data_IF_398755123752
#
_entry.id   IF_398755123752
#
_cell.length_a   1.000
_cell.length_b   1.000
_cell.length_c   1.000
_cell.angle_alpha   90.00
_cell.angle_beta   90.00
_cell.angle_gamma   90.00
#
_symmetry.space_group_name_H-M   'P 1'
#
loop_
_entity.id
_entity.type
_entity.pdbx_description
1 polymer ?
#
# COMPACT_ATOMS: atom_id res chain seq x y z
N UNK A 1 7.23 10.06 3.83
CA UNK A 1 6.65 8.36 3.75
C UNK A 1 6.21 8.39 4.32
N UNK A 2 4.61 8.30 4.72
CA UNK A 2 3.45 8.10 5.45
C UNK A 2 3.67 6.71 6.32
N UNK A 3 3.01 6.90 7.70
CA UNK A 3 2.91 5.87 8.16
C UNK A 3 1.60 4.58 7.91
N UNK A 4 1.08 3.63 8.00
CA UNK A 4 0.17 3.27 7.75
C UNK A 4 -1.59 3.71 8.50
N UNK A 5 -2.28 3.79 8.37
CA UNK A 5 -3.43 4.51 8.70
C UNK A 5 -3.39 3.84 10.13
N UNK A 6 -4.04 4.59 11.25
CA UNK A 6 -3.77 4.57 12.76
C UNK A 6 -2.38 4.03 13.34
N UNK A 7 -1.15 4.02 12.52
CA UNK A 7 -0.25 4.14 13.29
C UNK A 7 0.19 5.27 13.05
N UNK A 8 1.02 5.79 14.31
CA UNK A 8 1.66 7.00 14.76
C UNK A 8 3.22 6.60 15.32
N UNK A 9 4.10 7.28 14.91
CA UNK A 9 5.52 6.75 15.38
C UNK A 9 5.38 8.17 16.70
N UNK A 10 6.67 7.44 17.41
CA UNK A 10 6.62 7.90 19.12
C UNK A 10 8.20 7.73 19.37
N UNK A 11 8.69 8.58 20.29
CA UNK A 11 10.13 8.31 20.76
C UNK A 11 9.73 7.60 22.64
N UNK A 12 10.41 6.57 22.63
CA UNK A 12 9.86 6.34 24.71
C UNK A 12 11.26 7.26 25.40
N UNK A 13 10.96 6.83 26.61
CA UNK A 13 12.17 8.02 27.59
C UNK A 13 13.65 7.44 27.29
N UNK A 14 13.53 6.45 26.63
CA UNK A 14 15.02 6.35 26.34
C UNK A 14 15.58 6.63 25.20
N UNK A 15 14.77 7.60 23.86
CA UNK A 15 15.60 7.55 22.53
C UNK A 15 14.87 6.94 21.78
N UNK A 16 14.37 5.85 21.58
CA UNK A 16 14.36 4.57 20.89
C UNK A 16 13.34 5.09 20.35
N UNK A 17 12.71 4.65 18.95
CA UNK A 17 11.81 4.74 17.91
C UNK A 17 10.90 3.44 18.62
N UNK A 18 9.87 3.90 18.32
CA UNK A 18 8.58 2.59 18.51
C UNK A 18 6.77 3.33 17.32
N UNK A 19 6.50 2.47 17.37
CA UNK A 19 5.20 2.62 16.45
C UNK A 19 3.49 1.96 17.62
N UNK A 20 2.72 3.05 17.38
CA UNK A 20 1.64 3.04 17.94
C UNK A 20 0.59 2.12 17.00
N UNK A 21 -0.21 1.44 17.09
CA UNK A 21 -1.04 1.10 16.51
C UNK A 21 -2.52 1.49 17.10
N UNK A 22 -3.07 2.39 16.74
CA UNK A 22 -4.44 3.52 17.29
C UNK A 22 -6.16 2.51 16.68
N UNK A 23 -5.60 1.80 15.97
CA UNK A 23 -6.75 0.53 15.58
C UNK A 23 -6.93 -0.51 16.79
N UNK A 24 -5.77 -1.39 16.93
CA UNK A 24 -5.46 -2.66 17.46
C UNK A 24 -5.18 -2.43 19.42
N UNK A 25 -5.07 -0.99 19.40
CA UNK A 25 -4.30 -0.29 20.83
C UNK A 25 -2.93 -0.81 21.30
N UNK A 26 -1.94 -1.63 20.11
CA UNK A 26 -1.12 -2.03 20.56
C UNK A 26 0.29 -1.17 20.49
N UNK A 27 1.66 -1.09 20.75
CA UNK A 27 2.83 -0.48 20.66
C UNK A 27 3.42 -1.89 20.43
N UNK A 28 4.54 -1.28 19.40
CA UNK A 28 5.95 -2.28 18.74
C UNK A 28 6.90 -1.45 18.68
N UNK A 29 8.24 -1.75 18.64
CA UNK A 29 9.37 -1.44 18.16
C UNK A 29 9.66 -1.88 17.00
N UNK A 30 8.93 -2.64 16.06
CA UNK A 30 8.60 -3.17 14.86
C UNK A 30 8.07 -1.80 13.79
N UNK A 31 8.82 -1.58 12.75
CA UNK A 31 8.07 -0.95 11.73
C UNK A 31 7.35 -1.39 11.32
N UNK A 32 6.10 -1.05 11.44
CA UNK A 32 4.90 -1.50 10.23
C UNK A 32 4.78 -1.54 8.96
N UNK A 33 5.83 -1.03 8.90
CA UNK A 33 6.49 -0.70 7.22
C UNK A 33 7.29 -2.01 6.98
N UNK A 34 7.43 -2.73 7.85
CA UNK A 34 8.28 -4.10 7.82
C UNK A 34 8.14 -5.22 8.18
N UNK A 35 6.52 -5.20 8.72
CA UNK A 35 5.55 -6.53 9.28
C UNK A 35 4.71 -6.46 7.52
N UNK A 36 4.99 -7.27 6.39
CA UNK A 36 4.22 -6.74 4.95
C UNK A 36 3.10 -7.78 5.55
N UNK A 37 2.17 -7.26 6.16
CA UNK A 37 1.05 -8.46 6.27
C UNK A 37 0.04 -8.01 5.13
N UNK A 38 -0.48 -9.27 4.03
CA UNK A 38 -1.53 -8.89 3.40
C UNK A 38 -2.59 -8.18 3.81
N UNK A 39 -3.18 -7.51 3.13
CA UNK A 39 -4.58 -6.72 3.66
C UNK A 39 -5.95 -7.17 2.21
N UNK A 40 -6.56 -7.01 2.97
CA UNK A 40 -7.99 -7.28 1.76
C UNK A 40 -8.87 -5.94 2.04
N UNK A 41 -8.62 -4.90 0.64
CA UNK A 41 -9.32 -3.83 0.74
C UNK A 41 -10.23 -3.58 -0.28
N UNK A 42 -11.28 -3.27 -0.03
CA UNK A 42 -12.83 -2.94 -0.59
C UNK A 42 -13.12 -1.73 -1.07
N UNK A 43 -13.35 -1.12 -2.35
CA UNK A 43 -13.66 0.11 -2.86
C UNK A 43 -14.61 0.41 -3.43
N UNK A 44 -15.75 0.54 -3.16
CA UNK A 44 -16.56 1.47 -4.14
C UNK A 44 -16.29 2.26 -4.89
N UNK A 45 -16.84 2.04 -6.58
CA UNK A 45 -16.46 2.93 -7.03
C UNK A 45 -17.20 4.66 -6.82
N UNK A 46 -16.49 5.91 -6.94
CA UNK A 46 -17.26 7.17 -7.10
C UNK A 46 -17.37 7.27 -8.60
N UNK A 47 -17.96 8.18 -8.66
CA UNK A 47 -18.41 8.94 -10.30
C UNK A 47 -17.22 9.57 -10.15
N UNK A 48 -16.97 10.78 -9.02
CA UNK A 48 -15.64 11.51 -9.58
C UNK A 48 -14.88 11.28 -9.58
N UNK A 49 -14.20 10.45 -8.48
CA UNK A 49 -12.86 9.92 -7.77
C UNK A 49 -12.39 8.62 -8.93
N UNK A 50 -13.76 7.77 -9.10
CA UNK A 50 -13.49 6.29 -9.43
C UNK A 50 -13.03 5.51 -8.42
N UNK A 51 -11.97 4.85 -8.72
CA UNK A 51 -11.72 4.57 -6.62
C UNK A 51 -10.54 5.32 -6.61
N UNK A 52 -10.46 6.27 -6.69
CA UNK A 52 -9.38 7.08 -5.36
C UNK A 52 -7.96 6.96 -5.28
N UNK A 53 -7.38 5.89 -5.88
CA UNK A 53 -5.80 6.22 -5.78
C UNK A 53 -5.44 5.77 -7.42
N UNK A 54 -3.43 6.14 -7.40
CA UNK A 54 -2.79 6.28 -8.43
C UNK A 54 -2.00 5.24 -8.33
N UNK A 55 -1.96 4.23 -9.21
CA UNK A 55 -1.26 2.99 -9.12
C UNK A 55 0.12 3.19 -10.36
N UNK A 56 1.60 2.94 -9.65
CA UNK A 56 2.48 3.24 -10.89
C UNK A 56 3.65 2.97 -10.39
N UNK A 57 3.95 1.88 -11.76
CA UNK A 57 5.20 0.80 -11.28
C UNK A 57 5.43 0.15 -12.51
N UNK A 58 5.94 -0.83 -13.44
CA UNK A 58 6.26 -1.60 -14.41
C UNK A 58 6.04 -3.24 -13.89
N UNK A 59 6.35 -3.19 -12.41
CA UNK A 59 6.82 -4.48 -12.21
C UNK A 59 7.52 -4.26 -10.64
N UNK A 60 6.88 -4.86 -9.19
CA UNK A 60 5.57 -5.35 -8.91
C UNK A 60 4.54 -3.48 -9.05
N UNK A 61 3.16 -3.41 -9.30
CA UNK A 61 2.86 -2.50 -9.64
C UNK A 61 2.13 -2.22 -7.67
N UNK A 62 2.76 -0.75 -7.63
CA UNK A 62 2.25 -0.15 -6.15
C UNK A 62 1.36 1.42 -6.29
N UNK A 63 0.75 0.98 -5.23
CA UNK A 63 -0.13 2.32 -5.02
C UNK A 63 0.94 3.76 -4.72
N UNK A 64 0.94 4.78 -5.18
CA UNK A 64 1.82 5.61 -5.17
C UNK A 64 1.05 7.48 -4.99
N UNK A 65 -0.51 7.16 -4.54
CA UNK A 65 -1.00 8.01 -4.49
C UNK A 65 -2.52 7.78 -3.84
N UNK A 66 -3.13 8.11 -3.10
CA UNK A 66 -4.49 8.49 -2.70
C UNK A 66 -4.98 9.24 -2.19
N UNK A 67 -6.57 9.56 -3.44
CA UNK A 67 -7.09 10.74 -3.27
C UNK A 67 -7.91 10.93 -1.55
N UNK A 68 -7.12 12.04 -0.74
CA UNK A 68 -7.79 12.30 0.61
C UNK A 68 -9.26 12.31 0.10
N UNK A 69 -10.17 12.66 -1.03
CA UNK A 69 -11.83 12.81 -0.95
C UNK A 69 -11.86 11.83 -1.69
N UNK A 70 -11.14 10.46 -2.36
CA UNK A 70 -11.55 9.64 -2.68
C UNK A 70 -12.01 8.21 -1.79
N UNK A 71 -12.74 7.36 -2.39
CA UNK A 71 -13.38 6.16 -1.86
C UNK A 71 -12.30 5.27 -1.05
N UNK A 72 -10.99 5.91 -1.40
CA UNK A 72 -9.88 4.67 -1.37
C UNK A 72 -9.00 5.01 -0.05
N UNK A 73 -9.33 6.18 0.64
CA UNK A 73 -8.94 7.33 1.97
C UNK A 73 -9.16 6.13 2.80
N UNK A 74 -7.98 5.91 4.00
CA UNK A 74 -8.01 5.24 4.85
C UNK A 74 -7.87 3.96 4.77
N UNK A 75 -8.20 3.64 3.59
CA UNK A 75 -7.83 1.91 3.20
C UNK A 75 -6.95 1.66 2.70
N UNK A 76 -6.27 2.34 1.42
CA UNK A 76 -5.04 2.02 0.99
C UNK A 76 -3.93 3.10 1.40
N UNK A 77 -2.61 2.72 1.13
CA UNK A 77 -1.20 3.12 1.65
C UNK A 77 -0.42 3.12 0.16
N UNK A 78 0.01 4.71 0.65
CA UNK A 78 1.69 4.85 -0.39
C UNK A 78 2.79 3.58 -0.42
N UNK A 79 2.44 3.07 -1.36
CA UNK A 79 3.86 1.93 -1.40
C UNK A 79 2.78 0.39 -0.89
N UNK A 80 1.77 0.19 -1.20
CA UNK A 80 1.37 -0.76 -1.22
C UNK A 80 1.27 -1.58 -2.48
N UNK A 81 1.85 -2.58 -2.27
CA UNK A 81 2.02 -3.45 -3.44
C UNK A 81 1.06 -4.13 -3.83
N UNK A 82 0.15 -4.25 -4.97
CA UNK A 82 -0.97 -4.73 -5.63
C UNK A 82 -0.08 -6.45 -5.65
N UNK A 83 -1.52 -6.88 -4.81
CA UNK A 83 -1.08 -8.83 -5.21
C UNK A 83 -2.21 -9.41 -5.84
N UNK A 84 -3.55 -8.97 -5.57
CA UNK A 84 -4.68 -9.81 -6.10
C UNK A 84 -5.27 -8.17 -6.84
N UNK A 85 -6.30 -8.61 -7.86
CA UNK A 85 -7.53 -7.65 -8.39
C UNK A 85 -8.59 -8.32 -8.73
N UNK A 86 -9.77 -8.33 -7.74
CA UNK A 86 -10.80 -9.07 -7.93
C UNK A 86 -10.86 -10.72 -7.83
N UNK A 87 -9.52 -10.93 -6.91
CA UNK A 87 -9.00 -12.44 -6.32
C UNK A 87 -8.10 -12.67 -8.19
N UNK A 88 -7.78 -12.53 -9.06
CA UNK A 88 -6.58 -12.44 -9.58
C UNK A 88 -5.35 -11.81 -9.16
N UNK A 89 -4.31 -13.19 -9.50
CA UNK A 89 -3.15 -12.61 -8.73
C UNK A 89 -2.19 -11.86 -10.39
N UNK A 90 -2.24 -10.80 -9.50
CA UNK A 90 -1.00 -9.69 -10.23
C UNK A 90 0.71 -9.60 -9.86
N UNK A 91 0.64 -10.38 -8.79
CA UNK A 91 2.14 -10.02 -8.52
C UNK A 91 3.10 -10.15 -9.57
N UNK A 92 3.60 -11.01 -10.45
CA UNK A 92 4.27 -10.73 -11.76
C UNK A 92 3.56 -10.24 -13.02
N UNK A 93 2.64 -9.31 -12.92
CA UNK A 93 1.41 -9.00 -13.89
C UNK A 93 2.72 -7.49 -14.65
N UNK A 94 2.00 -6.99 -15.99
CA UNK A 94 2.45 -5.66 -16.31
C UNK A 94 1.31 -4.67 -15.98
N UNK A 95 1.61 -3.44 -15.59
CA UNK A 95 1.30 -2.68 -15.23
C UNK A 95 -0.30 -2.39 -16.06
N UNK A 96 0.11 -2.55 -17.34
CA UNK A 96 -1.34 -2.74 -18.34
C UNK A 96 -2.08 -3.72 -18.07
N UNK A 97 -1.87 -4.94 -17.50
CA UNK A 97 -2.97 -5.93 -17.27
C UNK A 97 -3.46 -5.20 -16.30
N UNK A 98 -2.53 -4.77 -15.03
CA UNK A 98 -3.32 -4.47 -13.44
C UNK A 98 -3.86 -3.39 -14.53
N UNK A 99 -4.21 -2.30 -14.95
CA UNK A 99 -4.99 -1.45 -14.86
C UNK A 99 -6.20 -1.84 -15.80
N UNK A 100 -6.15 -2.72 -16.37
CA UNK A 100 -7.11 -3.65 -17.10
C UNK A 100 -8.16 -4.50 -16.32
N UNK A 101 -7.71 -4.91 -15.28
CA UNK A 101 -8.10 -5.61 -14.67
C UNK A 101 -8.98 -4.34 -13.12
N UNK A 102 -8.52 -3.78 -13.29
CA UNK A 102 -9.19 -2.27 -12.47
C UNK A 102 -10.25 -1.70 -12.91
N UNK A 103 -10.10 -1.04 -14.06
CA UNK A 103 -10.68 -0.53 -14.70
C UNK A 103 -12.26 -1.03 -15.41
N UNK A 104 -12.23 -2.65 -15.92
CA UNK A 104 -13.09 -3.05 -16.18
C UNK A 104 -13.74 -3.63 -14.58
N UNK A 105 -13.46 -3.50 -13.42
CA UNK A 105 -14.07 -3.83 -11.97
C UNK A 105 -15.49 -2.72 -12.39
N UNK A 106 -16.17 -3.43 -12.01
CA UNK A 106 -17.92 -2.53 -11.86
C UNK A 106 -17.95 -1.87 -10.47
N UNK A 107 -19.03 -2.03 -9.61
CA UNK A 107 -19.03 -0.83 -8.75
C UNK A 107 -18.08 -1.52 -7.17
N UNK A 108 -17.89 -2.62 -7.14
CA UNK A 108 -16.91 -2.99 -6.02
C UNK A 108 -15.72 -3.58 -6.63
N UNK A 109 -14.46 -3.01 -6.13
CA UNK A 109 -13.27 -3.25 -6.16
C UNK A 109 -12.55 -4.20 -4.84
N UNK A 110 -12.05 -5.12 -5.38
CA UNK A 110 -11.39 -6.12 -3.90
C UNK A 110 -9.94 -6.13 -4.19
N UNK A 111 -9.53 -5.90 -3.40
CA UNK A 111 -7.55 -5.59 -3.41
C UNK A 111 -7.15 -6.76 -2.43
N UNK A 112 -6.09 -7.12 -2.75
CA UNK A 112 -5.15 -8.06 -1.64
C UNK A 112 -3.61 -7.25 -2.17
N UNK A 113 -3.15 -6.27 -1.16
CA UNK A 113 -2.41 -5.59 -0.97
C UNK A 113 -1.37 -5.84 -0.09
N UNK A 114 -0.11 -5.69 0.09
CA UNK A 114 1.06 -5.49 0.89
C UNK A 114 1.61 -4.27 1.19
N UNK A 115 1.98 -3.67 1.95
CA UNK A 115 3.61 -2.46 2.29
C UNK A 115 4.36 -3.50 2.08
N UNK A 116 5.21 -2.72 0.57
CA UNK A 116 6.83 -3.05 0.56
C UNK A 116 7.62 -2.64 1.46
N UNK A 117 8.21 -3.37 1.98
CA UNK A 117 9.16 -3.07 3.44
C UNK A 117 9.95 -2.31 2.34
N UNK A 118 10.74 -1.30 3.79
CA UNK A 118 11.64 -0.47 3.58
C UNK A 118 13.21 -1.14 2.70
N UNK A 119 13.38 -2.22 3.14
CA UNK A 119 14.85 -3.13 2.78
C UNK A 119 14.70 -3.51 1.61
N UNK A 120 13.38 -3.42 0.77
CA UNK A 120 13.47 -3.82 -0.56
C UNK A 120 13.53 -2.96 -1.61
N UNK A 121 13.07 -1.44 -0.61
CA UNK A 121 13.28 -0.25 -1.58
C UNK A 121 14.96 0.02 -1.73
N UNK A 122 15.52 -0.35 -0.12
CA UNK A 122 16.84 -0.33 -0.10
C UNK A 122 17.68 -0.81 -1.07
N UNK A 123 17.31 -2.06 -1.63
CA UNK A 123 17.91 -2.87 -1.90
C UNK A 123 17.92 -2.74 -3.58
N UNK A 124 17.03 -2.01 -4.41
CA UNK A 124 16.51 -1.47 -5.51
C UNK A 124 17.50 0.07 -5.60
N UNK A 125 17.64 0.16 -4.93
CA UNK A 125 18.70 1.68 -4.95
C UNK A 125 20.15 1.57 -4.77
N UNK A 126 20.48 0.46 -4.10
CA UNK A 126 22.01 -0.11 -4.39
C UNK A 126 21.98 -0.78 -5.58
N UNK A 127 21.10 -1.37 -6.19
CA UNK A 127 21.49 -2.20 -7.64
C UNK A 127 21.76 -1.06 -8.92
N UNK A 128 21.30 0.13 -8.79
CA UNK A 128 21.47 0.78 -9.69
C UNK A 128 22.66 1.98 -8.74
N UNK A 129 23.15 2.15 -8.28
CA UNK A 129 24.75 2.87 -8.25
C UNK A 129 25.11 1.73 -8.01
N UNK A 130 25.89 0.69 -8.38
CA UNK A 130 26.88 -0.36 -8.84
C UNK A 130 26.33 -0.96 -10.30
N UNK A 131 26.17 -0.13 -11.31
CA UNK A 131 25.99 -0.60 -12.45
C UNK A 131 26.37 -0.02 -13.91
#
# INVERSE_FOLDING_TARGET
LGLPYAWEQAIDSAGNLYFINHITRETTYEDPRQTASKRIVQISRDLTHGYGFVAASQRPVVVQFVSPAGPSCGKLFVNDQILTVNGINVEDATKEKVVDLIQNSNQLLTLIVSQVPLSQVTSLVHSLLIS
#
